data_IF_404405724135
#
_entry.id   IF_404405724135
#
_cell.length_a   1.000
_cell.length_b   1.000
_cell.length_c   1.000
_cell.angle_alpha   90.00
_cell.angle_beta   90.00
_cell.angle_gamma   90.00
#
_symmetry.space_group_name_H-M   'P 1'
#
loop_
_entity.id
_entity.type
_entity.pdbx_description
1 polymer ?
#
# COMPACT_ATOMS: atom_id res chain seq x y z
N UNK A 1 -8.76 11.82 80.49
CA UNK A 1 -8.41 13.62 80.49
C UNK A 1 -9.49 13.67 80.04
N UNK A 2 -10.36 14.82 81.32
CA UNK A 2 -11.37 15.89 81.21
C UNK A 2 -12.76 14.25 81.35
N UNK A 3 -13.37 15.31 81.89
CA UNK A 3 -13.91 16.01 83.18
C UNK A 3 -15.02 17.29 82.81
N UNK A 4 -16.40 16.89 82.65
CA UNK A 4 -17.29 17.80 83.07
C UNK A 4 -18.12 17.88 84.03
N UNK A 5 -17.84 18.67 85.11
CA UNK A 5 -18.76 19.03 85.98
C UNK A 5 -19.98 20.07 85.33
N UNK A 6 -21.17 20.11 86.18
CA UNK A 6 -21.81 20.86 86.68
C UNK A 6 -23.15 20.55 86.35
N UNK A 7 -24.20 20.70 88.12
CA UNK A 7 -24.71 22.19 88.78
C UNK A 7 -25.76 22.42 88.13
N UNK A 8 -27.31 22.62 89.02
CA UNK A 8 -26.91 22.86 90.23
C UNK A 8 -28.60 22.83 90.18
N UNK A 9 -29.15 23.31 91.73
CA UNK A 9 -30.38 23.65 92.40
C UNK A 9 -31.61 24.06 91.58
N UNK A 10 -32.86 23.56 91.93
CA UNK A 10 -33.17 24.27 93.45
C UNK A 10 -34.68 23.58 93.97
N UNK A 11 -35.03 23.31 94.22
CA UNK A 11 -36.67 23.39 95.07
C UNK A 11 -37.61 22.48 95.00
N UNK A 12 -38.04 21.26 95.33
CA UNK A 12 -39.35 20.72 95.96
C UNK A 12 -39.73 19.62 95.13
N UNK A 13 -40.21 19.29 95.97
CA UNK A 13 -41.37 18.51 96.04
C UNK A 13 -41.00 16.69 95.77
N UNK A 14 -41.55 15.63 96.75
CA UNK A 14 -40.68 14.63 96.99
C UNK A 14 -41.35 13.76 95.56
N UNK A 15 -40.17 13.37 94.47
CA UNK A 15 -40.68 12.51 93.49
C UNK A 15 -39.46 11.06 94.11
N UNK A 16 -40.22 10.29 94.56
CA UNK A 16 -39.63 9.01 94.57
C UNK A 16 -38.33 8.77 93.23
N UNK A 17 -37.18 8.29 93.30
CA UNK A 17 -36.32 8.63 92.30
C UNK A 17 -36.96 7.00 91.31
N UNK A 18 -37.06 6.56 90.01
CA UNK A 18 -37.04 5.97 89.26
C UNK A 18 -35.49 5.09 89.38
N UNK A 19 -35.41 4.19 90.14
CA UNK A 19 -34.14 3.22 90.41
C UNK A 19 -34.03 2.55 89.24
N UNK A 20 -34.03 3.38 87.59
CA UNK A 20 -33.80 3.01 87.04
C UNK A 20 -32.09 2.26 86.45
N UNK A 21 -31.33 2.36 87.23
CA UNK A 21 -30.34 1.64 87.05
C UNK A 21 -29.45 0.90 88.16
N UNK A 22 -30.02 -0.03 88.68
CA UNK A 22 -29.48 -0.85 89.07
C UNK A 22 -28.86 -1.96 88.00
N UNK A 23 -27.91 -1.81 87.53
CA UNK A 23 -27.30 -3.05 86.94
C UNK A 23 -27.50 -4.19 87.39
N UNK A 24 -28.56 -5.39 86.75
CA UNK A 24 -28.82 -6.23 87.01
C UNK A 24 -27.74 -7.32 87.00
N UNK A 25 -26.87 -7.04 88.44
CA UNK A 25 -25.40 -7.90 88.30
C UNK A 25 -26.04 -9.28 89.26
N UNK A 26 -26.91 -10.01 88.65
CA UNK A 26 -27.12 -11.58 89.14
C UNK A 26 -27.90 -12.04 88.53
N UNK A 27 -27.66 -13.00 87.16
CA UNK A 27 -28.15 -14.05 86.50
C UNK A 27 -27.06 -14.67 85.68
N UNK A 28 -26.71 -15.78 85.74
CA UNK A 28 -25.60 -16.34 84.58
C UNK A 28 -26.33 -16.21 83.13
N UNK A 29 -27.56 -16.01 82.63
CA UNK A 29 -28.61 -15.84 81.33
C UNK A 29 -29.24 -14.74 81.09
N UNK A 30 -29.12 -13.55 82.10
CA UNK A 30 -29.97 -12.63 81.83
C UNK A 30 -29.66 -11.18 80.64
N UNK A 31 -28.62 -11.41 80.22
CA UNK A 31 -27.81 -11.18 78.48
C UNK A 31 -28.59 -11.26 77.52
N UNK A 32 -29.84 -11.80 77.64
CA UNK A 32 -30.60 -12.09 76.76
C UNK A 32 -32.11 -11.23 76.54
N UNK A 33 -32.07 -11.05 77.72
CA UNK A 33 -33.60 -10.45 78.20
C UNK A 33 -34.07 -9.17 78.58
N UNK A 34 -33.33 -8.48 77.90
CA UNK A 34 -33.52 -7.06 77.41
C UNK A 34 -35.84 -6.66 77.15
N UNK A 35 -35.91 -5.98 77.61
CA UNK A 35 -37.32 -5.65 77.37
C UNK A 35 -37.23 -4.28 76.18
N UNK A 36 -37.48 -4.93 75.40
CA UNK A 36 -37.64 -4.25 74.06
C UNK A 36 -39.28 -3.26 73.81
N UNK A 37 -39.03 -2.03 73.74
CA UNK A 37 -40.67 -1.42 73.24
C UNK A 37 -40.40 -2.00 71.55
N UNK A 38 -41.87 -2.25 71.09
CA UNK A 38 -41.93 -2.44 70.25
C UNK A 38 -41.65 -2.32 68.74
N UNK A 39 -41.05 -0.25 69.14
CA UNK A 39 -40.52 0.45 68.64
C UNK A 39 -38.90 0.04 68.13
N UNK A 40 -38.53 -0.21 69.29
CA UNK A 40 -36.94 -0.71 69.29
C UNK A 40 -36.17 -1.66 68.75
N UNK A 41 -37.21 -2.86 68.73
CA UNK A 41 -37.08 -4.02 68.26
C UNK A 41 -37.30 -4.18 66.88
N UNK A 42 -38.75 -3.55 66.33
CA UNK A 42 -39.09 -3.18 64.94
C UNK A 42 -37.69 -2.49 64.33
N UNK A 43 -36.87 -1.48 64.82
CA UNK A 43 -35.96 -0.61 64.15
C UNK A 43 -35.09 -1.62 64.32
N UNK A 44 -34.35 -2.26 65.62
CA UNK A 44 -33.29 -3.24 64.88
C UNK A 44 -33.49 -4.13 64.19
N UNK A 45 -34.20 -4.83 64.19
CA UNK A 45 -34.59 -5.68 62.81
C UNK A 45 -34.41 -5.06 61.60
N UNK A 46 -34.88 -4.23 61.40
CA UNK A 46 -35.10 -3.31 60.29
C UNK A 46 -33.85 -2.86 59.81
N UNK A 47 -33.17 -2.26 60.49
CA UNK A 47 -31.84 -2.03 60.54
C UNK A 47 -30.81 -3.32 59.98
N UNK A 48 -30.64 -4.23 60.79
CA UNK A 48 -30.15 -5.44 60.19
C UNK A 48 -30.67 -6.05 58.80
N UNK A 49 -32.11 -6.02 58.29
CA UNK A 49 -32.63 -6.48 57.41
C UNK A 49 -31.94 -5.44 56.27
N UNK A 50 -32.21 -3.91 56.72
CA UNK A 50 -31.25 -3.26 55.44
C UNK A 50 -30.05 -3.13 54.96
N UNK A 51 -29.17 -3.49 56.16
CA UNK A 51 -27.79 -3.76 55.97
C UNK A 51 -27.48 -5.04 55.31
N UNK A 52 -28.15 -6.30 55.49
CA UNK A 52 -28.09 -7.47 54.78
C UNK A 52 -27.99 -7.01 53.33
N UNK A 53 -29.56 -6.11 53.11
CA UNK A 53 -29.74 -6.12 51.40
C UNK A 53 -28.94 -5.39 50.88
N UNK A 54 -28.20 -3.88 51.70
CA UNK A 54 -26.99 -3.02 50.99
C UNK A 54 -25.68 -4.06 51.02
N UNK A 55 -25.52 -5.01 51.38
CA UNK A 55 -24.15 -5.51 51.38
C UNK A 55 -24.56 -6.85 50.23
N UNK A 56 -25.82 -7.43 50.03
CA UNK A 56 -26.20 -8.13 48.83
C UNK A 56 -26.08 -7.53 47.42
N UNK A 57 -26.63 -6.58 47.70
CA UNK A 57 -26.56 -4.59 46.43
C UNK A 57 -24.94 -4.61 46.07
N UNK A 58 -24.37 -4.33 47.05
CA UNK A 58 -22.87 -4.64 47.21
C UNK A 58 -22.13 -5.38 46.38
N UNK A 59 -22.23 -6.50 46.87
CA UNK A 59 -21.88 -8.31 46.07
C UNK A 59 -21.92 -8.17 44.53
N UNK A 60 -23.72 -8.20 44.22
CA UNK A 60 -24.09 -8.43 42.74
C UNK A 60 -23.31 -7.23 42.20
N UNK A 61 -22.95 -5.53 42.65
CA UNK A 61 -22.95 -4.71 42.08
C UNK A 61 -21.39 -5.12 41.55
N UNK A 62 -20.46 -5.25 42.51
CA UNK A 62 -19.14 -5.64 42.26
C UNK A 62 -18.56 -7.23 40.87
N UNK A 63 -20.01 -8.07 41.40
CA UNK A 63 -19.89 -8.99 40.40
C UNK A 63 -20.01 -8.53 38.88
N UNK A 64 -20.87 -7.72 38.48
CA UNK A 64 -21.50 -7.28 37.62
C UNK A 64 -20.35 -6.11 36.83
N UNK A 65 -19.87 -5.57 37.27
CA UNK A 65 -18.92 -4.53 37.20
C UNK A 65 -18.09 -5.09 36.53
N UNK A 66 -17.16 -6.40 37.46
CA UNK A 66 -15.89 -6.90 37.01
C UNK A 66 -16.15 -7.59 35.75
N UNK A 67 -17.67 -8.51 35.51
CA UNK A 67 -17.91 -8.71 34.31
C UNK A 67 -17.78 -7.93 33.13
N UNK A 68 -18.28 -6.72 32.96
CA UNK A 68 -18.42 -5.58 32.31
C UNK A 68 -17.12 -5.07 31.94
N UNK A 69 -16.21 -4.74 33.33
CA UNK A 69 -14.67 -4.29 32.88
C UNK A 69 -13.92 -5.69 31.59
N UNK A 70 -14.53 -6.99 32.39
CA UNK A 70 -13.19 -7.93 31.91
C UNK A 70 -13.93 -7.91 30.07
N UNK A 71 -15.07 -7.42 29.85
CA UNK A 71 -15.50 -7.42 28.60
C UNK A 71 -14.59 -6.16 27.40
N UNK A 72 -14.93 -5.38 28.42
CA UNK A 72 -14.46 -3.57 28.07
C UNK A 72 -12.77 -3.82 27.70
N UNK A 73 -12.39 -4.46 28.58
CA UNK A 73 -10.58 -4.98 28.66
C UNK A 73 -10.65 -5.83 26.89
N UNK A 74 -11.12 -6.84 26.84
CA UNK A 74 -11.19 -7.69 25.79
C UNK A 74 -11.68 -6.83 24.89
N UNK A 75 -12.36 -6.24 24.79
CA UNK A 75 -13.41 -5.56 23.63
C UNK A 75 -12.01 -4.37 22.92
N UNK A 76 -11.60 -4.08 24.01
CA UNK A 76 -10.24 -2.83 23.70
C UNK A 76 -9.00 -3.16 23.60
N UNK A 77 -8.55 -4.61 24.09
CA UNK A 77 -7.55 -5.33 23.29
C UNK A 77 -8.11 -5.52 22.17
N UNK A 78 -9.02 -6.28 21.52
CA UNK A 78 -9.42 -6.48 19.89
C UNK A 78 -9.24 -4.99 19.31
N UNK A 79 -10.05 -4.15 19.36
CA UNK A 79 -9.37 -3.45 18.75
C UNK A 79 -8.55 -2.74 18.67
N UNK A 80 -7.29 -2.33 19.31
CA UNK A 80 -6.37 -2.03 19.39
C UNK A 80 -5.52 -3.25 18.16
N UNK A 81 -5.44 -4.68 18.44
CA UNK A 81 -4.92 -5.63 17.57
C UNK A 81 -5.47 -5.20 16.18
N UNK A 82 -7.09 -4.91 15.91
CA UNK A 82 -7.30 -5.22 14.54
C UNK A 82 -6.94 -3.50 13.85
N UNK A 83 -6.72 -2.43 15.08
CA UNK A 83 -6.15 -0.82 14.72
C UNK A 83 -4.81 -1.26 13.79
N UNK A 84 -4.15 -1.98 14.54
CA UNK A 84 -2.72 -2.31 14.20
C UNK A 84 -2.59 -3.45 12.98
N UNK A 85 -3.43 -4.08 12.63
CA UNK A 85 -3.21 -5.06 11.32
C UNK A 85 -3.94 -4.33 10.32
N UNK A 86 -4.92 -3.24 10.48
CA UNK A 86 -5.34 -2.32 9.58
C UNK A 86 -3.97 -1.33 8.91
N UNK A 87 -3.69 -0.84 9.78
CA UNK A 87 -2.15 0.10 9.85
C UNK A 87 -1.20 -1.30 8.56
N UNK A 88 -0.80 -1.87 8.90
CA UNK A 88 0.21 -2.69 8.06
C UNK A 88 -0.89 -3.66 6.64
N UNK A 89 -2.24 -3.40 6.64
CA UNK A 89 -2.48 -3.81 5.49
C UNK A 89 -2.94 -2.84 4.81
N UNK A 90 -2.81 -1.58 5.45
CA UNK A 90 -2.65 -0.58 4.00
C UNK A 90 -1.41 -0.11 3.85
N UNK A 91 -0.56 -0.35 4.72
CA UNK A 91 0.99 -0.26 3.99
C UNK A 91 1.41 -1.22 2.79
N UNK A 92 0.57 -2.49 3.07
CA UNK A 92 0.86 -3.68 2.17
C UNK A 92 -0.13 -3.05 0.65
N UNK A 93 -1.23 -2.28 1.08
CA UNK A 93 -1.78 -2.09 -0.57
C UNK A 93 -1.27 -1.21 -1.20
N UNK A 94 -1.01 -0.07 -0.52
CA UNK A 94 -0.26 1.24 -1.15
C UNK A 94 0.88 0.58 -1.48
N UNK A 95 1.83 -0.54 -1.50
CA UNK A 95 2.71 -0.92 -1.62
C UNK A 95 2.24 -1.76 -3.45
N UNK A 96 1.11 -2.66 -3.08
CA UNK A 96 0.82 -3.20 -4.47
C UNK A 96 0.49 -2.07 -5.19
N UNK A 97 -0.84 -0.94 -5.25
CA UNK A 97 -0.83 -0.01 -5.77
C UNK A 97 0.31 0.95 -6.34
N UNK A 98 1.42 0.88 -5.58
CA UNK A 98 1.98 1.28 -6.45
C UNK A 98 2.82 0.74 -7.84
N UNK A 99 2.96 -0.22 -7.26
CA UNK A 99 3.62 -1.33 -8.45
C UNK A 99 2.49 -1.48 -9.34
N UNK A 100 0.83 -1.66 -9.34
CA UNK A 100 -0.18 -1.75 -10.46
C UNK A 100 0.75 -0.18 -11.16
N UNK A 101 0.25 0.93 -10.63
CA UNK A 101 0.78 2.06 -11.16
C UNK A 101 2.24 2.21 -12.19
N UNK A 102 2.99 1.64 -11.99
CA UNK A 102 4.40 1.72 -12.52
C UNK A 102 4.52 0.67 -13.74
N UNK A 103 3.25 -0.35 -13.11
CA UNK A 103 3.34 -1.32 -14.51
C UNK A 103 2.58 -1.00 -15.66
N UNK A 104 1.48 -0.08 -15.56
CA UNK A 104 0.79 0.85 -16.26
C UNK A 104 1.62 2.21 -16.92
N UNK A 105 2.17 2.15 -16.29
CA UNK A 105 3.40 3.92 -16.97
C UNK A 105 4.37 2.72 -17.88
N UNK A 106 4.98 1.32 -17.70
CA UNK A 106 5.66 1.31 -18.56
C UNK A 106 4.83 0.20 -19.54
N UNK A 107 3.76 -0.05 -19.30
CA UNK A 107 2.90 -0.51 -20.25
C UNK A 107 2.49 0.40 -21.61
N UNK A 108 1.68 1.72 -20.90
CA UNK A 108 1.42 2.51 -22.16
C UNK A 108 2.56 3.52 -22.51
N UNK A 109 3.93 2.71 -22.20
CA UNK A 109 4.87 3.77 -22.87
C UNK A 109 4.82 5.38 -22.53
N UNK A 110 4.57 5.57 -21.01
CA UNK A 110 4.07 7.20 -20.59
C UNK A 110 5.60 7.19 -20.78
N UNK A 111 6.56 7.19 -20.52
CA UNK A 111 7.98 7.54 -21.24
C UNK A 111 7.98 8.36 -22.77
N UNK A 112 7.59 7.51 -22.92
CA UNK A 112 8.24 7.91 -24.57
C UNK A 112 7.11 9.40 -24.83
N UNK A 113 6.08 9.92 -24.32
CA UNK A 113 5.12 10.85 -24.52
C UNK A 113 5.83 12.53 -24.55
N UNK A 114 6.92 12.33 -24.06
CA UNK A 114 7.83 13.70 -23.56
C UNK A 114 8.63 13.83 -25.02
N UNK A 115 8.39 15.48 -25.47
CA UNK A 115 9.42 15.70 -26.41
C UNK A 115 10.94 15.72 -26.21
N UNK A 116 11.61 14.86 -27.27
CA UNK A 116 12.98 14.31 -26.90
C UNK A 116 13.02 12.98 -26.42
N UNK A 117 11.86 12.14 -26.79
CA UNK A 117 12.63 10.61 -26.99
C UNK A 117 13.91 10.37 -27.11
N UNK A 118 14.22 11.02 -28.57
CA UNK A 118 15.61 10.34 -29.27
C UNK A 118 16.62 10.79 -28.10
N UNK A 119 16.39 11.91 -27.93
CA UNK A 119 17.44 12.73 -27.11
C UNK A 119 17.82 11.50 -25.47
N UNK A 120 16.00 11.08 -25.38
CA UNK A 120 16.66 10.59 -23.82
C UNK A 120 16.98 8.66 -24.77
N UNK A 121 16.40 8.59 -25.27
CA UNK A 121 17.05 6.83 -26.26
C UNK A 121 18.85 7.13 -25.84
N UNK A 122 19.47 8.51 -26.53
CA UNK A 122 20.96 8.55 -26.71
C UNK A 122 21.57 9.05 -25.03
N UNK A 123 20.74 9.18 -24.48
CA UNK A 123 21.51 9.97 -23.19
C UNK A 123 20.86 8.37 -21.88
N UNK A 124 21.68 7.32 -21.81
CA UNK A 124 21.36 6.53 -20.50
C UNK A 124 19.56 6.37 -19.96
N UNK A 125 18.70 6.77 -20.71
CA UNK A 125 17.11 6.35 -20.08
C UNK A 125 16.86 5.28 -20.53
N UNK A 126 17.48 4.88 -21.58
CA UNK A 126 16.78 3.42 -22.68
C UNK A 126 17.25 2.60 -21.32
N UNK A 127 18.36 2.23 -20.93
CA UNK A 127 18.65 1.09 -20.02
C UNK A 127 17.88 1.47 -18.66
N UNK A 128 17.86 2.93 -18.48
CA UNK A 128 16.67 2.55 -17.23
C UNK A 128 15.62 2.26 -17.12
N UNK A 129 15.16 2.84 -18.98
CA UNK A 129 13.36 2.07 -18.94
C UNK A 129 13.50 0.71 -18.97
N UNK A 130 14.30 -0.45 -19.78
CA UNK A 130 14.90 -1.39 -19.71
C UNK A 130 14.78 -2.15 -18.07
N UNK A 131 15.61 -1.70 -17.18
CA UNK A 131 15.92 -2.38 -15.64
C UNK A 131 14.30 -1.96 -15.35
N UNK A 132 13.56 -1.08 -15.29
CA UNK A 132 11.86 -0.75 -15.43
C UNK A 132 11.60 -1.87 -15.63
N UNK A 133 11.52 -1.88 -17.21
CA UNK A 133 10.76 -3.10 -17.37
C UNK A 133 10.64 -4.75 -16.38
N UNK A 134 12.02 -4.86 -16.40
CA UNK A 134 12.73 -6.04 -16.29
C UNK A 134 12.47 -5.84 -14.90
N UNK A 135 12.23 -5.22 -13.77
CA UNK A 135 11.83 -4.73 -12.51
C UNK A 135 9.71 -5.15 -12.38
N UNK A 136 9.71 -4.47 -13.31
CA UNK A 136 7.94 -5.42 -13.44
C UNK A 136 7.88 -6.56 -13.75
N UNK A 137 8.27 -6.91 -14.20
CA UNK A 137 8.14 -8.30 -14.91
C UNK A 137 9.09 -9.37 -13.59
N UNK A 138 9.43 -9.08 -13.12
CA UNK A 138 9.93 -9.91 -11.87
C UNK A 138 8.94 -9.70 -10.58
N UNK A 139 8.54 -8.50 -10.67
CA UNK A 139 7.37 -8.42 -9.58
C UNK A 139 6.17 -9.37 -10.23
N UNK A 140 5.63 -9.36 -11.71
CA UNK A 140 4.49 -9.67 -12.04
C UNK A 140 4.76 -11.56 -12.02
N UNK A 141 6.18 -11.77 -12.10
CA UNK A 141 6.35 -12.84 -11.77
C UNK A 141 6.66 -13.92 -10.91
N UNK A 142 6.74 -12.98 -9.23
CA UNK A 142 6.84 -13.22 -8.08
C UNK A 142 5.15 -13.43 -7.22
N UNK A 143 4.53 -12.92 -8.22
CA UNK A 143 2.58 -13.37 -7.57
C UNK A 143 2.60 -14.44 -8.10
N UNK A 144 2.63 -15.78 -7.48
CA UNK A 144 2.16 -16.96 -7.59
C UNK A 144 1.19 -17.23 -7.13
N UNK A 145 0.07 -17.07 -6.49
CA UNK A 145 -1.19 -17.23 -6.25
C UNK A 145 -2.27 -15.92 -6.79
N UNK A 146 -2.11 -15.44 -8.01
CA UNK A 146 -3.09 -14.77 -8.69
C UNK A 146 -4.34 -15.50 -8.47
N UNK A 147 -5.47 -15.37 -8.00
CA UNK A 147 -6.55 -16.07 -7.70
C UNK A 147 -7.15 -15.73 -9.28
N UNK A 148 -7.96 -16.65 -9.92
CA UNK A 148 -9.34 -16.34 -11.02
C UNK A 148 -9.79 -15.02 -11.30
N UNK A 149 -9.83 -14.10 -12.11
CA UNK A 149 -10.53 -13.25 -12.29
C UNK A 149 -9.99 -11.82 -12.78
N UNK A 150 -10.59 -10.87 -12.43
CA UNK A 150 -9.97 -9.51 -12.99
C UNK A 150 -8.45 -9.29 -12.45
N UNK A 151 -7.77 -9.77 -11.52
CA UNK A 151 -6.84 -9.66 -11.42
C UNK A 151 -5.83 -10.35 -11.97
N UNK A 152 -6.07 -11.75 -12.26
CA UNK A 152 -5.75 -12.68 -13.28
C UNK A 152 -5.31 -12.18 -15.06
N UNK A 153 -6.54 -11.98 -14.94
CA UNK A 153 -6.41 -11.00 -16.38
C UNK A 153 -5.51 -9.77 -16.41
N UNK A 154 -5.80 -8.75 -15.50
CA UNK A 154 -4.58 -8.01 -15.35
C UNK A 154 -3.05 -8.61 -15.72
N UNK A 155 -2.55 -9.45 -14.51
CA UNK A 155 -1.43 -9.60 -14.60
C UNK A 155 -0.91 -10.42 -15.96
N UNK A 156 -1.86 -11.08 -16.01
CA UNK A 156 -1.24 -11.86 -17.64
C UNK A 156 -0.71 -11.23 -18.74
N UNK A 157 -2.20 -10.11 -18.81
CA UNK A 157 -2.19 -8.99 -20.08
C UNK A 157 -1.15 -8.17 -20.20
N UNK A 158 -0.64 -8.06 -18.60
CA UNK A 158 0.63 -7.32 -18.34
C UNK A 158 2.00 -8.05 -19.13
N UNK A 159 1.87 -9.46 -18.15
CA UNK A 159 3.30 -9.75 -18.78
C UNK A 159 3.75 -9.79 -20.81
N UNK A 160 2.08 -10.44 -20.85
CA UNK A 160 2.03 -10.48 -22.55
C UNK A 160 2.65 -9.40 -23.11
N UNK A 161 1.99 -8.11 -22.55
CA UNK A 161 2.72 -7.26 -23.16
C UNK A 161 3.96 -6.65 -22.92
N UNK A 162 3.94 -6.79 -21.71
CA UNK A 162 5.96 -6.64 -21.04
C UNK A 162 7.16 -7.47 -21.76
N UNK A 163 6.30 -8.45 -22.01
CA UNK A 163 7.30 -9.71 -23.03
C UNK A 163 7.23 -9.24 -24.43
N UNK A 164 6.12 -8.41 -25.18
CA UNK A 164 5.82 -7.74 -26.57
C UNK A 164 6.78 -6.62 -26.58
N UNK A 165 7.25 -6.03 -25.96
CA UNK A 165 7.78 -4.94 -25.67
C UNK A 165 9.44 -5.42 -25.36
N UNK A 166 9.62 -6.75 -24.55
CA UNK A 166 11.24 -6.91 -24.16
C UNK A 166 11.70 -7.75 -25.67
N UNK A 167 10.38 -8.21 -26.37
CA UNK A 167 11.16 -8.58 -27.56
C UNK A 167 11.62 -7.49 -28.78
N UNK A 168 10.75 -6.79 -28.53
CA UNK A 168 11.06 -5.25 -29.80
C UNK A 168 12.37 -5.07 -29.47
N UNK A 169 12.68 -4.49 -27.94
CA UNK A 169 13.92 -4.41 -27.79
C UNK A 169 15.13 -5.03 -27.78
N UNK A 170 14.97 -6.36 -27.93
CA UNK A 170 15.85 -7.16 -28.42
C UNK A 170 15.93 -7.23 -30.07
N UNK A 171 15.31 -7.62 -30.80
CA UNK A 171 14.96 -7.22 -32.18
C UNK A 171 15.59 -5.71 -32.59
N UNK A 172 15.37 -4.90 -31.76
CA UNK A 172 15.95 -3.24 -31.90
C UNK A 172 17.40 -3.79 -31.97
N UNK A 173 18.09 -4.26 -30.73
CA UNK A 173 19.67 -4.54 -30.59
C UNK A 173 20.14 -5.10 -31.87
N UNK A 174 19.65 -6.30 -32.47
CA UNK A 174 19.80 -6.87 -33.68
C UNK A 174 20.01 -5.94 -35.14
N UNK A 175 18.98 -5.25 -34.85
CA UNK A 175 18.91 -4.54 -36.06
C UNK A 175 20.25 -2.91 -36.14
N UNK A 176 20.70 -2.86 -34.61
CA UNK A 176 21.24 -2.02 -34.64
C UNK A 176 22.73 -2.67 -35.17
N UNK A 177 23.31 -3.97 -34.37
CA UNK A 177 24.29 -4.50 -34.86
C UNK A 177 24.64 -4.80 -35.74
N UNK A 178 23.84 -5.28 -36.79
CA UNK A 178 23.17 -5.51 -38.05
C UNK A 178 23.62 -3.69 -38.80
N UNK A 179 23.27 -3.13 -38.68
CA UNK A 179 23.38 -1.80 -39.39
C UNK A 179 24.88 -1.47 -39.13
N UNK A 180 25.61 -1.58 -37.79
CA UNK A 180 27.11 -0.79 -37.18
C UNK A 180 27.82 -1.78 -38.36
N UNK A 181 27.73 -2.82 -38.52
CA UNK A 181 28.25 -3.82 -39.81
C UNK A 181 28.67 -3.66 -40.74
N UNK A 182 26.78 -3.19 -41.40
CA UNK A 182 26.93 -3.12 -42.95
C UNK A 182 27.55 -1.60 -42.90
N UNK A 183 27.39 -0.67 -41.69
CA UNK A 183 28.41 0.99 -42.24
C UNK A 183 30.29 0.49 -41.84
N UNK A 184 30.44 -0.29 -41.05
CA UNK A 184 31.81 -0.45 -41.19
C UNK A 184 31.91 -1.07 -42.62
N UNK A 185 31.66 -2.47 -43.65
CA UNK A 185 31.64 -2.60 -44.54
C UNK A 185 31.56 -1.66 -45.65
N UNK A 186 30.49 -0.54 -45.48
CA UNK A 186 30.57 0.11 -46.51
C UNK A 186 31.63 0.95 -46.30
N UNK A 187 32.39 1.60 -45.17
CA UNK A 187 33.25 2.24 -45.05
C UNK A 187 34.57 1.87 -45.85
N UNK A 188 34.77 0.80 -45.41
CA UNK A 188 35.81 -0.35 -46.08
C UNK A 188 35.89 -0.46 -47.33
N UNK A 189 34.78 -0.44 -48.30
CA UNK A 189 34.57 -0.57 -49.44
C UNK A 189 34.86 0.85 -50.47
N UNK A 190 34.14 1.61 -49.36
CA UNK A 190 34.65 3.44 -50.32
C UNK A 190 36.05 4.07 -50.07
N UNK A 191 36.93 3.42 -48.97
CA UNK A 191 38.06 3.58 -49.08
C UNK A 191 39.01 2.55 -49.89
N UNK A 192 38.44 1.62 -49.98
CA UNK A 192 39.01 0.62 -51.06
C UNK A 192 38.88 1.67 -52.28
N UNK A 193 37.59 1.60 -52.62
CA UNK A 193 37.47 2.49 -54.04
C UNK A 193 38.37 3.79 -54.40
N UNK A 194 38.31 4.56 -53.37
CA UNK A 194 39.11 6.21 -53.54
C UNK A 194 40.66 5.30 -53.73
N UNK A 195 40.85 3.75 -53.10
CA UNK A 195 42.15 3.55 -53.55
C UNK A 195 42.41 2.61 -54.88
N UNK A 196 41.56 2.80 -55.69
CA UNK A 196 40.91 2.19 -57.23
C UNK A 196 41.75 3.25 -58.32
N UNK A 197 42.27 2.53 -59.14
CA UNK A 197 41.87 3.14 -60.13
C UNK A 197 41.14 4.16 -61.04
N UNK A 198 40.38 3.20 -61.03
CA UNK A 198 38.81 3.61 -60.96
C UNK A 198 38.44 4.93 -60.16
N UNK A 199 38.38 5.13 -59.41
CA UNK A 199 38.31 6.10 -58.92
C UNK A 199 39.08 7.71 -59.27
N UNK A 200 40.15 7.37 -59.75
CA UNK A 200 41.04 8.15 -60.45
C UNK A 200 40.44 8.62 -61.84
N UNK A 201 39.98 7.45 -62.75
CA UNK A 201 39.32 7.85 -63.87
C UNK A 201 37.98 8.67 -63.72
N UNK A 202 37.34 8.04 -62.66
CA UNK A 202 35.97 8.87 -62.29
C UNK A 202 35.64 10.45 -62.12
N UNK A 203 37.18 10.70 -61.59
CA UNK A 203 37.14 12.23 -61.22
C UNK A 203 37.83 12.55 -62.35
N UNK A 204 38.95 12.21 -63.05
CA UNK A 204 38.99 12.81 -63.84
C UNK A 204 37.97 13.38 -65.45
N UNK A 205 37.06 11.85 -65.49
CA UNK A 205 36.22 11.97 -66.48
C UNK A 205 34.63 13.10 -66.05
N UNK A 206 34.62 13.30 -64.62
CA UNK A 206 33.67 14.29 -64.19
C UNK A 206 34.12 15.68 -64.59
N UNK A 207 35.59 16.08 -64.20
CA UNK A 207 36.42 17.29 -64.16
C UNK A 207 36.12 17.51 -65.26
N UNK A 208 36.50 16.60 -67.11
CA UNK A 208 36.33 16.42 -68.51
C UNK A 208 34.74 16.92 -68.62
N UNK A 209 33.79 16.71 -68.14
CA UNK A 209 32.11 16.95 -68.76
C UNK A 209 31.30 17.90 -67.66
N UNK A 210 32.14 18.58 -66.75
CA UNK A 210 30.84 19.31 -65.86
C UNK A 210 31.67 20.49 -66.13
N UNK A 211 30.96 21.79 -65.80
CA UNK A 211 31.91 23.04 -65.10
C UNK A 211 32.68 23.26 -64.22
N UNK A 212 33.24 23.89 -64.13
CA UNK A 212 34.36 24.16 -63.27
C UNK A 212 34.35 24.35 -61.64
N UNK A 213 32.47 24.78 -61.15
CA UNK A 213 32.60 25.00 -60.25
C UNK A 213 31.57 23.74 -59.59
N UNK A 214 31.29 22.64 -59.69
CA UNK A 214 30.46 21.57 -59.37
C UNK A 214 31.76 20.73 -58.33
N UNK A 215 31.68 20.02 -57.57
CA UNK A 215 32.60 19.43 -56.79
C UNK A 215 32.04 18.45 -56.71
N UNK A 216 33.45 16.99 -56.95
CA UNK A 216 33.09 15.84 -57.59
C UNK A 216 31.99 15.06 -56.31
N UNK A 217 31.03 14.36 -56.39
CA UNK A 217 30.08 13.44 -55.61
C UNK A 217 30.47 12.01 -55.72
N UNK A 218 32.13 11.27 -54.62
CA UNK A 218 32.73 10.50 -54.61
C UNK A 218 31.34 9.60 -54.23
N UNK A 219 30.06 10.02 -53.58
CA UNK A 219 28.78 8.98 -53.38
C UNK A 219 28.19 8.60 -54.30
N UNK A 220 27.51 9.25 -55.60
CA UNK A 220 27.25 9.05 -56.75
C UNK A 220 27.76 7.79 -57.66
N UNK A 221 29.23 8.47 -58.01
CA UNK A 221 29.99 7.08 -58.40
C UNK A 221 30.16 6.04 -57.90
N UNK A 222 30.25 5.79 -56.45
CA UNK A 222 30.54 4.61 -55.93
C UNK A 222 29.26 4.06 -55.34
N UNK A 223 28.24 4.61 -55.66
CA UNK A 223 26.79 3.72 -55.16
C UNK A 223 26.19 3.53 -56.34
N UNK A 224 26.63 2.75 -57.53
CA UNK A 224 25.88 2.54 -58.53
C UNK A 224 25.05 1.06 -57.91
N UNK A 225 24.20 1.34 -57.83
CA UNK A 225 23.11 -0.04 -57.20
C UNK A 225 22.97 -0.61 -55.93
N UNK A 226 23.88 -0.48 -54.96
CA UNK A 226 23.64 -0.79 -53.58
C UNK A 226 23.17 0.40 -51.94
N UNK A 227 22.88 1.42 -52.82
CA UNK A 227 22.38 2.62 -51.55
C UNK A 227 23.55 2.71 -50.78
N UNK A 228 23.32 3.78 -49.86
CA UNK A 228 23.87 4.06 -48.59
C UNK A 228 23.01 2.90 -47.16
N UNK A 229 24.02 2.63 -46.04
CA UNK A 229 22.80 1.76 -45.29
C UNK A 229 22.09 2.57 -44.49
N UNK A 230 21.17 1.87 -44.00
CA UNK A 230 20.64 2.75 -42.99
C UNK A 230 21.49 3.18 -41.79
N UNK A 231 21.10 4.20 -41.73
CA UNK A 231 21.59 4.97 -40.17
C UNK A 231 21.01 4.48 -39.03
N UNK A 232 21.47 3.93 -37.96
CA UNK A 232 21.32 3.92 -36.86
C UNK A 232 20.14 4.76 -35.82
N UNK A 233 20.09 5.65 -36.60
CA UNK A 233 19.47 7.12 -36.31
C UNK A 233 17.57 6.61 -36.85
N UNK A 234 17.83 6.47 -38.35
CA UNK A 234 16.89 5.82 -38.59
C UNK A 234 16.01 5.10 -37.67
N UNK A 235 16.75 3.71 -37.95
CA UNK A 235 16.47 2.48 -37.23
C UNK A 235 15.43 3.36 -35.72
N UNK A 236 16.30 3.93 -34.87
CA UNK A 236 15.60 4.23 -33.55
C UNK A 236 14.50 5.02 -33.91
N UNK A 237 13.79 5.72 -34.99
CA UNK A 237 12.82 6.54 -35.34
C UNK A 237 12.10 5.13 -35.72
N UNK A 238 12.34 4.24 -36.50
CA UNK A 238 11.33 3.15 -37.39
C UNK A 238 10.65 2.36 -35.74
N UNK A 239 11.69 2.54 -35.03
CA UNK A 239 11.30 1.96 -33.72
C UNK A 239 10.32 2.37 -32.98
N UNK A 240 10.48 3.83 -32.82
CA UNK A 240 9.65 4.55 -31.85
C UNK A 240 8.43 4.61 -32.63
N UNK A 241 8.17 4.87 -33.83
CA UNK A 241 6.96 4.57 -34.24
C UNK A 241 6.29 3.44 -34.35
N UNK A 242 6.94 1.87 -34.30
CA UNK A 242 6.47 0.49 -34.10
C UNK A 242 5.89 0.61 -32.91
N UNK A 243 6.56 1.31 -31.63
CA UNK A 243 5.54 1.45 -30.03
C UNK A 243 4.92 2.28 -30.18
N UNK A 244 4.24 3.28 -30.65
CA UNK A 244 3.70 4.42 -30.95
C UNK A 244 2.52 3.63 -31.36
N UNK A 245 2.59 2.84 -32.48
CA UNK A 245 0.99 2.25 -33.51
C UNK A 245 0.89 1.33 -32.35
N UNK A 246 1.55 0.68 -31.84
CA UNK A 246 0.89 -0.89 -30.81
C UNK A 246 0.32 0.17 -29.60
N UNK A 247 1.01 0.99 -28.60
CA UNK A 247 0.07 2.13 -28.14
C UNK A 247 -1.18 2.24 -28.48
N UNK A 248 -1.22 2.83 -29.37
CA UNK A 248 -2.54 3.32 -29.90
C UNK A 248 -3.58 1.94 -30.22
N UNK A 249 -3.23 0.26 -30.23
CA UNK A 249 -3.99 -0.15 -30.25
C UNK A 249 -4.19 -0.46 -29.02
N UNK A 250 -3.94 -0.44 -28.05
CA UNK A 250 -3.70 -1.48 -27.16
C UNK A 250 -4.22 -0.15 -25.80
N UNK A 251 -4.13 0.77 -25.46
CA UNK A 251 -4.27 2.38 -24.57
C UNK A 251 -6.02 1.96 -23.76
N UNK A 252 -6.88 1.97 -24.54
CA UNK A 252 -8.21 2.24 -24.12
C UNK A 252 -8.58 0.82 -23.53
N UNK A 253 -8.55 -0.49 -24.05
CA UNK A 253 -8.88 -1.70 -23.54
C UNK A 253 -7.49 -2.11 -22.35
N UNK A 254 -6.95 -1.67 -22.30
CA UNK A 254 -5.99 -1.59 -21.24
C UNK A 254 -5.96 -0.89 -19.96
N UNK A 255 -6.27 0.90 -20.20
CA UNK A 255 -6.70 1.60 -19.13
C UNK A 255 -8.55 0.89 -19.13
N UNK A 256 -9.14 0.71 -19.37
CA UNK A 256 -10.48 -0.12 -18.88
C UNK A 256 -9.83 -1.24 -17.81
N UNK A 257 -9.13 -2.19 -18.35
CA UNK A 257 -8.72 -3.49 -17.37
C UNK A 257 -7.93 -2.56 -16.74
N UNK A 258 -7.21 -2.08 -16.11
CA UNK A 258 -6.57 -0.99 -15.21
C UNK A 258 -7.45 -0.52 -14.04
N UNK A 259 -8.55 0.41 -14.85
CA UNK A 259 -9.42 0.57 -13.74
C UNK A 259 -10.37 -0.26 -13.08
N UNK A 260 -10.81 -1.42 -13.76
CA UNK A 260 -11.96 -2.81 -13.12
C UNK A 260 -10.88 -2.85 -11.76
N UNK A 261 -8.67 -3.57 -11.90
CA UNK A 261 -8.37 -3.82 -11.27
C UNK A 261 -8.01 -3.25 -10.20
N UNK A 262 -7.85 -1.48 -10.00
CA UNK A 262 -7.98 -0.71 -9.17
C UNK A 262 -9.38 -0.92 -8.36
N UNK A 263 -10.29 -1.16 -8.59
CA UNK A 263 -11.51 -1.24 -8.50
C UNK A 263 -11.80 -2.51 -7.68
N UNK A 264 -11.13 -3.86 -7.68
CA UNK A 264 -12.01 -4.71 -7.44
C UNK A 264 -10.31 -4.50 -6.10
N UNK A 265 -9.03 -4.47 -6.51
CA UNK A 265 -8.15 -4.32 -4.98
C UNK A 265 -8.43 -3.44 -3.65
N UNK A 266 -9.69 -2.22 -4.51
CA UNK A 266 -10.00 -1.63 -3.37
C UNK A 266 -11.01 -1.63 -2.58
N UNK A 267 -12.13 -3.07 -3.35
CA UNK A 267 -13.21 -3.73 -3.12
C UNK A 267 -12.76 -4.83 -1.62
N UNK A 268 -11.56 -5.53 -2.26
CA UNK A 268 -10.84 -6.53 -1.22
C UNK A 268 -10.26 -6.00 -0.07
N UNK A 269 -9.62 -4.87 -0.22
CA UNK A 269 -8.86 -4.45 0.93
C UNK A 269 -10.15 -3.84 1.84
N UNK A 270 -11.35 -2.87 1.66
CA UNK A 270 -12.27 -3.22 2.37
C UNK A 270 -13.27 -3.97 2.98
N UNK A 271 -13.61 -5.60 2.49
CA UNK A 271 -13.75 -6.67 3.05
C UNK A 271 -12.93 -7.05 3.89
N UNK A 272 -11.49 -6.79 3.44
CA UNK A 272 -10.81 -7.68 4.00
C UNK A 272 -10.47 -6.57 6.10
N UNK A 273 -10.77 -5.23 5.78
CA UNK A 273 -10.71 -4.32 6.98
C UNK A 273 -11.32 -4.19 7.63
N UNK A 274 -13.21 -4.65 6.83
CA UNK A 274 -14.14 -4.28 7.67
C UNK A 274 -14.64 -6.17 8.53
N UNK A 275 -14.04 -7.01 8.12
CA UNK A 275 -13.37 -8.47 8.37
C UNK A 275 -12.98 -8.38 10.33
N UNK A 276 -11.68 -7.62 10.13
CA UNK A 276 -10.93 -6.82 11.53
C UNK A 276 -11.62 -6.36 12.76
N UNK A 277 -12.72 -5.76 12.38
CA UNK A 277 -13.89 -5.48 13.09
C UNK A 277 -14.75 -6.32 13.81
N UNK A 278 -15.19 -7.38 13.13
CA UNK A 278 -16.20 -8.56 13.19
C UNK A 278 -16.09 -8.82 14.85
N UNK A 279 -16.19 -8.53 15.57
CA UNK A 279 -15.82 -9.64 17.13
C UNK A 279 -16.70 -9.99 17.40
N UNK A 280 -17.88 -10.60 16.16
CA UNK A 280 -18.81 -11.25 17.28
C UNK A 280 -18.41 -12.88 16.59
N UNK A 281 -17.64 -12.99 16.72
CA UNK A 281 -16.59 -14.64 16.84
C UNK A 281 -15.62 -14.68 18.48
#
# INVERSE_FOLDING_TARGET
MVGVYCCNNYNGYNHTIPYKYAFKVNSGYDLLIAEWDSGDALTFYGTVLGSIVTVIGLITTIIFTNKQNRQSEIFQRNMIIADNKKVLLEEKYENILNWIYNIKEVVLLEVLEGEGFLDKIFNNSLNNFLEKVLECYKYLNSQVDVKEGIDKEFYDESKDRLMGILYKFKDLSCRIEKAENDMEEYQERKEQYRSSPDYINDKINHAMKQPSNRKFDENKFFNEGKGEPKSIKNIYKEFRDELKQDKGKYNDNYTLLFNKCIEYKKDEKLKIIESLYDFSK
#
